data_IF_967728181644
#
_entry.id   IF_967728181644
#
_cell.length_a   1.000
_cell.length_b   1.000
_cell.length_c   1.000
_cell.angle_alpha   90.00
_cell.angle_beta   90.00
_cell.angle_gamma   90.00
#
_symmetry.space_group_name_H-M   'P 1'
#
loop_
_entity.id
_entity.type
_entity.pdbx_description
1 polymer ?
#
# COMPACT_ATOMS: atom_id res chain seq x y z
N UNK A 1 9.92 -6.07 12.72
CA UNK A 1 11.76 -5.24 12.19
C UNK A 1 11.70 -5.39 11.21
N UNK A 2 11.82 -3.65 10.76
CA UNK A 2 12.32 -3.83 8.79
C UNK A 2 13.91 -4.14 8.76
N UNK A 3 13.98 -4.82 7.94
CA UNK A 3 15.24 -5.14 7.26
C UNK A 3 16.00 -4.41 6.52
N UNK A 4 16.46 -3.03 7.23
CA UNK A 4 17.14 -2.03 7.16
C UNK A 4 18.64 -2.00 8.08
N UNK A 5 18.58 -2.58 8.61
CA UNK A 5 19.98 -2.54 9.38
C UNK A 5 21.14 -3.80 8.53
N UNK A 6 20.72 -3.86 7.33
CA UNK A 6 22.00 -4.58 6.87
C UNK A 6 23.15 -3.79 6.29
N UNK A 7 24.61 -4.18 6.87
CA UNK A 7 25.55 -3.22 5.93
C UNK A 7 25.35 -3.18 4.38
N UNK A 8 26.60 -2.53 3.78
CA UNK A 8 26.17 -2.47 2.74
C UNK A 8 27.01 -3.54 1.62
N UNK A 9 27.99 -4.48 2.44
CA UNK A 9 28.51 -5.53 1.91
C UNK A 9 27.94 -6.26 1.82
N UNK A 10 26.50 -6.45 3.06
CA UNK A 10 25.40 -8.07 2.92
C UNK A 10 24.20 -7.46 2.09
N UNK A 11 24.31 -6.44 1.44
CA UNK A 11 23.34 -5.72 0.28
C UNK A 11 23.43 -6.49 -0.68
N UNK A 12 25.28 -5.91 -1.15
CA UNK A 12 25.59 -6.37 -2.32
C UNK A 12 25.73 -7.52 -2.55
N UNK A 13 25.91 -8.31 -1.53
CA UNK A 13 26.00 -10.03 -1.68
C UNK A 13 24.75 -10.46 -1.94
N UNK A 14 23.53 -9.93 -1.29
CA UNK A 14 22.37 -10.19 -1.65
C UNK A 14 22.04 -10.39 -3.29
N UNK A 15 22.30 -8.60 -3.30
CA UNK A 15 22.04 -8.10 -4.72
C UNK A 15 23.22 -9.29 -6.25
N UNK A 16 24.16 -9.69 -5.25
CA UNK A 16 24.96 -10.73 -6.48
C UNK A 16 24.47 -11.95 -6.38
N UNK A 17 23.18 -12.51 -5.87
CA UNK A 17 22.86 -13.81 -6.10
C UNK A 17 21.63 -13.25 -7.39
N UNK A 18 21.41 -12.21 -7.60
CA UNK A 18 20.50 -12.23 -8.48
C UNK A 18 20.82 -11.05 -10.35
N UNK A 19 21.83 -10.20 -9.27
CA UNK A 19 22.14 -9.37 -10.74
C UNK A 19 24.08 -9.63 -10.76
N UNK A 20 24.44 -10.56 -12.31
CA UNK A 20 25.52 -10.30 -12.74
C UNK A 20 26.30 -8.89 -12.84
N UNK A 21 27.85 -8.79 -12.42
CA UNK A 21 28.28 -7.49 -12.64
C UNK A 21 27.86 -6.26 -12.18
N UNK A 22 28.05 -5.17 -12.94
CA UNK A 22 26.98 -3.63 -11.90
C UNK A 22 27.42 -3.51 -10.75
N UNK A 23 28.62 -3.73 -10.61
CA UNK A 23 29.74 -3.78 -8.83
C UNK A 23 29.42 -2.25 -8.78
N UNK A 24 29.75 -1.15 -9.12
CA UNK A 24 29.92 0.30 -8.60
C UNK A 24 28.31 0.52 -8.26
N UNK A 25 27.36 0.15 -9.17
CA UNK A 25 25.77 0.54 -9.18
C UNK A 25 25.63 -0.01 -7.94
N UNK A 26 25.77 -1.05 -7.55
CA UNK A 26 25.33 -1.81 -6.75
C UNK A 26 25.98 -1.38 -5.34
N UNK A 27 27.31 -0.92 -5.26
CA UNK A 27 27.86 -0.28 -4.40
C UNK A 27 27.31 0.97 -4.06
N UNK A 28 27.14 1.70 -4.91
CA UNK A 28 26.48 3.23 -4.77
C UNK A 28 25.20 3.19 -4.35
N UNK A 29 24.15 2.48 -4.93
CA UNK A 29 22.84 2.08 -3.98
C UNK A 29 22.41 1.45 -2.40
N UNK A 30 24.20 0.43 -1.95
CA UNK A 30 24.05 0.03 -0.80
C UNK A 30 24.04 1.03 0.19
N UNK A 31 24.94 1.61 -0.12
CA UNK A 31 26.10 2.92 0.36
C UNK A 31 24.22 4.02 1.23
N UNK A 32 23.88 4.28 -0.36
CA UNK A 32 22.69 5.48 -0.25
C UNK A 32 21.77 4.51 0.64
N UNK A 33 21.54 3.49 0.72
CA UNK A 33 20.47 2.99 1.19
C UNK A 33 20.98 3.10 2.90
N UNK A 34 22.35 2.61 3.25
CA UNK A 34 22.85 2.41 4.72
C UNK A 34 22.81 4.15 5.15
N UNK A 35 23.15 5.09 4.34
CA UNK A 35 23.40 7.04 4.68
C UNK A 35 21.90 7.10 5.24
N UNK A 36 20.43 6.61 4.10
CA UNK A 36 19.53 6.52 5.06
C UNK A 36 18.72 6.07 5.95
N UNK A 37 19.27 4.60 6.53
CA UNK A 37 18.75 4.57 7.73
C UNK A 37 19.61 5.14 8.71
N UNK A 38 21.29 5.63 8.47
CA UNK A 38 21.75 6.19 9.52
C UNK A 38 21.42 7.24 9.55
N UNK A 39 20.72 8.01 8.69
CA UNK A 39 19.95 9.29 9.08
C UNK A 39 18.79 9.07 10.11
N UNK A 40 17.53 8.23 9.45
CA UNK A 40 16.85 7.93 10.70
C UNK A 40 17.12 7.71 12.16
N UNK A 41 18.10 7.35 12.43
CA UNK A 41 18.81 7.17 13.86
C UNK A 41 19.63 8.42 14.32
N UNK A 42 19.68 9.15 13.52
CA UNK A 42 19.76 11.04 14.09
C UNK A 42 18.48 11.26 14.67
N UNK A 43 18.73 12.51 15.72
CA UNK A 43 17.80 13.38 16.44
C UNK A 43 16.75 14.16 15.27
N UNK A 44 15.71 13.75 15.86
CA UNK A 44 14.63 14.91 14.46
C UNK A 44 15.64 16.27 13.73
N UNK A 45 15.73 17.17 14.47
CA UNK A 45 16.53 18.31 14.10
C UNK A 45 17.62 18.11 13.13
N UNK A 46 18.83 17.11 13.57
CA UNK A 46 19.55 16.82 12.32
C UNK A 46 18.62 15.92 11.17
N UNK A 47 18.50 15.15 11.50
CA UNK A 47 17.49 14.64 10.19
C UNK A 47 17.28 15.81 9.45
N UNK A 48 16.63 16.57 9.42
CA UNK A 48 15.76 17.69 8.52
C UNK A 48 17.27 18.22 8.08
N UNK A 49 18.51 18.53 8.27
CA UNK A 49 19.58 19.16 7.77
C UNK A 49 20.59 17.90 6.75
N UNK A 50 20.18 16.38 6.87
CA UNK A 50 20.04 15.59 6.13
C UNK A 50 19.30 15.42 5.30
N UNK A 51 19.75 15.64 3.93
CA UNK A 51 18.88 14.76 2.61
C UNK A 51 19.89 13.83 1.88
N UNK A 52 19.37 12.94 1.56
CA UNK A 52 19.47 12.26 0.57
C UNK A 52 20.01 12.18 -0.40
N UNK A 53 21.00 11.61 -1.11
CA UNK A 53 21.92 12.19 -2.46
C UNK A 53 21.29 11.12 -3.46
N UNK A 54 20.55 11.48 -4.73
CA UNK A 54 19.86 11.13 -5.63
C UNK A 54 20.98 10.66 -6.65
N UNK A 55 20.39 9.28 -7.03
CA UNK A 55 21.69 8.26 -7.91
C UNK A 55 21.59 8.46 -9.14
N UNK A 56 22.41 8.58 -10.18
CA UNK A 56 22.06 9.09 -11.47
C UNK A 56 22.77 7.82 -12.60
N UNK A 57 21.99 6.66 -12.87
CA UNK A 57 22.85 5.51 -13.45
C UNK A 57 22.89 5.43 -15.15
N UNK A 58 23.82 5.70 -15.66
CA UNK A 58 24.52 5.50 -16.97
C UNK A 58 24.61 4.34 -17.81
N UNK A 59 23.96 4.25 -18.55
CA UNK A 59 24.43 2.80 -19.39
C UNK A 59 23.36 2.10 -20.48
N UNK A 60 23.78 1.33 -20.99
CA UNK A 60 22.98 1.17 -22.32
C UNK A 60 21.73 0.26 -21.39
N UNK A 61 20.41 0.29 -22.22
CA UNK A 61 19.25 -0.64 -21.79
C UNK A 61 19.44 -1.72 -21.83
N UNK A 62 18.59 -2.79 -20.40
CA UNK A 62 19.00 -3.79 -20.71
C UNK A 62 19.81 -4.32 -19.57
N UNK A 63 20.80 -3.77 -19.05
CA UNK A 63 21.99 -4.14 -18.03
C UNK A 63 21.54 -4.46 -16.80
N UNK A 64 20.14 -4.39 -16.33
CA UNK A 64 19.91 -4.59 -14.96
C UNK A 64 19.92 -2.91 -14.36
N UNK A 65 20.08 -2.15 -14.50
CA UNK A 65 19.81 -0.77 -13.80
C UNK A 65 18.98 -0.63 -13.09
N UNK A 66 17.25 -1.31 -13.58
CA UNK A 66 15.99 -1.40 -12.84
C UNK A 66 15.73 -2.34 -11.86
N UNK A 67 16.49 -3.54 -11.97
CA UNK A 67 16.68 -4.59 -11.16
C UNK A 67 17.27 -4.30 -9.85
N UNK A 68 18.59 -4.27 -10.12
CA UNK A 68 19.18 -3.39 -8.84
C UNK A 68 18.35 -2.72 -7.75
N UNK A 69 17.30 -1.52 -7.84
CA UNK A 69 17.26 -0.68 -7.55
C UNK A 69 15.59 -1.02 -6.82
N UNK A 70 14.69 -2.18 -7.48
CA UNK A 70 13.81 -2.96 -7.84
C UNK A 70 14.06 -3.82 -6.61
N UNK A 71 15.36 -4.89 -6.59
CA UNK A 71 15.72 -6.17 -5.90
C UNK A 71 16.18 -5.07 -4.15
N UNK A 72 16.67 -4.16 -4.30
CA UNK A 72 16.79 -3.32 -3.48
C UNK A 72 16.37 -2.99 -2.44
N UNK A 73 14.87 -2.48 -3.15
CA UNK A 73 13.43 -2.03 -2.41
C UNK A 73 13.47 -3.39 -1.38
N UNK A 74 13.18 -4.21 -1.91
CA UNK A 74 12.65 -5.39 -1.66
C UNK A 74 13.65 -6.07 -0.17
N UNK A 75 14.47 -6.03 -0.61
CA UNK A 75 15.78 -5.78 0.77
C UNK A 75 15.49 -5.31 2.11
N UNK A 76 15.39 -3.99 1.66
CA UNK A 76 14.73 -3.00 3.21
C UNK A 76 13.62 -3.16 3.00
N UNK A 77 12.60 -3.61 2.56
CA UNK A 77 11.31 -3.35 2.60
C UNK A 77 10.80 -1.93 2.56
N UNK A 78 10.88 -1.58 1.67
CA UNK A 78 11.34 0.09 1.17
C UNK A 78 9.82 0.30 -0.02
N UNK A 79 9.03 1.36 0.26
CA UNK A 79 8.08 1.42 -1.06
C UNK A 79 8.74 1.81 -2.44
N UNK A 80 8.54 0.97 -3.71
CA UNK A 80 9.02 1.59 -4.74
C UNK A 80 8.09 1.71 -5.87
N UNK A 81 8.73 2.55 -7.03
CA UNK A 81 7.54 2.63 -7.97
C UNK A 81 8.74 2.47 -9.01
N UNK A 82 8.52 1.83 -9.98
CA UNK A 82 8.97 2.02 -11.60
C UNK A 82 8.43 2.92 -12.42
N UNK A 83 8.85 4.12 -12.84
CA UNK A 83 8.24 4.75 -14.10
C UNK A 83 8.94 5.26 -15.23
N UNK A 84 8.88 5.77 -16.22
CA UNK A 84 9.50 5.97 -17.47
C UNK A 84 9.29 7.58 -18.02
N UNK A 85 10.21 8.29 -17.78
CA UNK A 85 9.90 9.67 -17.76
C UNK A 85 9.29 10.03 -19.04
N UNK A 86 9.26 8.91 -19.90
CA UNK A 86 8.56 9.39 -21.56
C UNK A 86 7.04 9.33 -21.62
N UNK A 87 6.31 8.52 -20.00
CA UNK A 87 5.17 8.50 -20.18
C UNK A 87 4.72 10.34 -19.46
N UNK A 88 5.33 11.11 -18.90
CA UNK A 88 5.15 12.10 -18.18
C UNK A 88 4.71 13.09 -19.30
N UNK A 89 3.25 14.23 -19.30
CA UNK A 89 3.37 15.36 -19.73
C UNK A 89 3.38 16.09 -18.81
N UNK A 90 3.61 17.69 -19.99
CA UNK A 90 3.49 18.71 -18.98
C UNK A 90 2.69 18.93 -18.22
N UNK A 91 2.49 20.06 -17.18
CA UNK A 91 1.24 20.40 -16.88
C UNK A 91 0.56 21.18 -17.27
N UNK A 92 -0.99 20.94 -17.39
CA UNK A 92 -2.09 21.43 -18.28
C UNK A 92 -2.46 20.64 -19.59
N UNK A 93 -1.40 19.57 -19.72
CA UNK A 93 -1.52 18.76 -20.89
C UNK A 93 -2.70 17.90 -20.57
N UNK A 94 -3.20 16.72 -21.29
CA UNK A 94 -3.58 15.82 -21.39
C UNK A 94 -3.16 14.50 -21.19
N UNK A 95 -2.56 13.71 -20.07
CA UNK A 95 -1.54 12.57 -19.75
C UNK A 95 -1.51 12.71 -18.26
N UNK A 96 -0.48 11.87 -18.34
CA UNK A 96 -0.24 11.54 -16.81
C UNK A 96 0.89 12.63 -16.07
N UNK A 97 0.56 13.43 -14.96
CA UNK A 97 1.31 14.23 -14.44
C UNK A 97 2.83 13.94 -13.52
N UNK A 98 3.53 14.94 -13.35
CA UNK A 98 4.91 14.74 -12.52
C UNK A 98 4.48 13.63 -11.21
N UNK A 99 3.86 14.70 -10.44
CA UNK A 99 2.79 13.96 -9.26
C UNK A 99 2.79 13.35 -8.76
N UNK A 100 1.99 11.85 -10.15
CA UNK A 100 1.65 11.05 -10.00
C UNK A 100 2.39 9.99 -9.64
N UNK A 101 4.16 9.93 -9.78
CA UNK A 101 4.66 9.16 -9.49
C UNK A 101 4.94 9.30 -7.64
N UNK A 102 4.52 10.08 -7.30
CA UNK A 102 5.10 10.20 -5.67
C UNK A 102 3.15 9.50 -5.00
N UNK A 103 2.39 9.83 -5.61
CA UNK A 103 0.50 9.29 -5.25
C UNK A 103 1.08 7.97 -5.53
N UNK A 104 1.58 6.86 -6.68
CA UNK A 104 1.51 5.61 -6.49
C UNK A 104 2.83 5.29 -5.32
N UNK A 105 3.48 5.74 -5.03
CA UNK A 105 4.74 5.84 -4.42
C UNK A 105 3.68 5.54 -2.97
N UNK A 106 2.76 6.31 -2.45
CA UNK A 106 2.16 6.31 -1.67
C UNK A 106 0.88 4.81 -1.49
N UNK A 107 0.62 4.72 -2.92
CA UNK A 107 -0.37 3.17 -2.93
C UNK A 107 0.40 2.29 -2.65
N UNK A 108 1.72 2.09 -3.10
CA UNK A 108 2.74 1.33 -2.96
C UNK A 108 3.13 0.71 -1.46
N UNK A 109 3.20 2.26 -0.47
CA UNK A 109 3.63 2.27 0.78
C UNK A 109 1.75 1.33 1.58
N UNK A 110 0.93 1.96 1.44
CA UNK A 110 -0.49 1.65 1.66
C UNK A 110 -0.32 -0.01 1.57
N UNK A 111 0.34 -0.70 0.48
CA UNK A 111 -0.16 -2.27 0.40
C UNK A 111 1.06 -2.95 1.62
N UNK A 112 1.80 -2.33 1.68
CA UNK A 112 3.28 -2.77 2.48
C UNK A 112 2.89 -2.75 4.08
N UNK A 113 2.48 -1.21 4.43
CA UNK A 113 1.74 -1.32 5.94
C UNK A 113 0.48 -2.73 6.03
N UNK A 114 -0.32 -2.13 4.90
CA UNK A 114 -1.89 -2.91 5.29
C UNK A 114 -1.07 -4.55 5.53
N UNK A 115 -0.46 -5.01 4.60
CA UNK A 115 0.15 -6.51 4.67
C UNK A 115 0.90 -6.84 6.41
N UNK A 116 1.36 -5.97 6.80
CA UNK A 116 2.61 -6.10 8.08
C UNK A 116 0.94 -5.96 8.89
N UNK A 117 0.06 -4.81 8.95
CA UNK A 117 -0.78 -4.72 10.24
C UNK A 117 -1.79 -6.19 10.14
N UNK A 118 -1.91 -6.67 8.89
CA UNK A 118 -2.97 -7.85 8.61
C UNK A 118 -2.23 -9.01 9.39
N UNK A 119 -0.64 -9.09 9.07
CA UNK A 119 0.16 -9.80 9.64
C UNK A 119 -0.10 -9.73 11.09
N UNK A 120 0.11 -8.70 11.57
CA UNK A 120 -0.02 -8.67 13.16
C UNK A 120 -1.18 -9.03 14.36
N UNK A 121 -2.49 -8.68 13.24
CA UNK A 121 -3.67 -8.85 13.83
C UNK A 121 -4.18 -10.50 13.66
N UNK A 122 -3.57 -11.16 12.67
CA UNK A 122 -4.02 -12.44 12.17
C UNK A 122 -4.01 -13.42 13.10
N UNK A 123 -3.58 -13.62 14.50
CA UNK A 123 -3.40 -14.69 15.28
C UNK A 123 -4.77 -14.01 15.93
N UNK A 124 -5.08 -12.97 16.29
CA UNK A 124 -6.54 -12.50 16.60
C UNK A 124 -8.06 -12.34 16.01
N UNK A 125 -7.40 -12.42 14.92
CA UNK A 125 -8.83 -12.38 13.80
C UNK A 125 -8.46 -13.74 13.90
N UNK A 126 -7.86 -14.91 13.21
CA UNK A 126 -8.13 -16.61 13.72
C UNK A 126 -8.89 -16.66 14.92
N UNK A 127 -8.54 -16.60 16.18
CA UNK A 127 -9.83 -16.86 17.32
C UNK A 127 -11.14 -16.34 16.98
N UNK A 128 -11.35 -14.97 16.65
CA UNK A 128 -12.26 -14.28 16.25
C UNK A 128 -13.18 -15.40 15.52
N UNK A 129 -12.77 -15.55 13.92
CA UNK A 129 -13.02 -16.32 12.98
C UNK A 129 -13.64 -17.47 13.47
N UNK A 130 -12.69 -18.30 14.43
CA UNK A 130 -12.75 -19.56 14.73
C UNK A 130 -14.10 -19.66 16.00
N UNK A 131 -13.99 -18.80 16.46
CA UNK A 131 -15.21 -18.57 17.65
C UNK A 131 -16.77 -18.07 16.34
N UNK A 132 -16.59 -17.63 15.61
CA UNK A 132 -17.71 -17.18 14.70
C UNK A 132 -18.19 -18.75 14.06
N UNK A 133 -17.45 -19.59 13.75
CA UNK A 133 -17.06 -21.17 13.04
C UNK A 133 -17.81 -21.67 14.57
N UNK A 134 -17.40 -21.78 15.42
CA UNK A 134 -18.70 -22.56 16.75
C UNK A 134 -19.84 -22.17 16.88
N UNK A 135 -19.83 -20.89 16.96
CA UNK A 135 -21.76 -20.18 16.51
C UNK A 135 -22.16 -20.98 15.54
N UNK A 136 -21.81 -20.93 14.50
CA UNK A 136 -22.30 -21.95 13.43
C UNK A 136 -22.36 -23.22 13.55
N UNK A 137 -21.53 -23.74 13.61
CA UNK A 137 -21.42 -25.43 13.54
C UNK A 137 -22.49 -25.79 15.29
N UNK A 138 -22.43 -25.21 16.00
CA UNK A 138 -23.53 -25.46 17.23
C UNK A 138 -24.16 -24.46 17.72
N UNK A 139 -25.01 -23.76 16.98
CA UNK A 139 -26.12 -22.95 17.09
C UNK A 139 -27.08 -23.00 19.23
N UNK A 140 -26.65 -21.65 19.21
CA UNK A 140 -27.40 -21.40 20.61
C UNK A 140 -29.03 -21.43 20.69
N UNK A 141 -29.62 -21.23 21.61
CA UNK A 141 -31.65 -21.44 21.79
C UNK A 141 -31.50 -20.14 21.44
N UNK A 142 -32.37 -19.46 20.49
CA UNK A 142 -32.54 -18.34 20.00
C UNK A 142 -33.75 -17.73 21.06
N UNK A 143 -33.67 -16.76 21.96
CA UNK A 143 -34.57 -16.28 22.71
C UNK A 143 -35.65 -15.51 21.00
N UNK A 144 -37.08 -16.26 21.41
CA UNK A 144 -38.05 -15.35 20.88
C UNK A 144 -38.34 -14.01 21.52
N UNK A 145 -37.47 -12.66 20.36
CA UNK A 145 -37.91 -11.37 21.20
C UNK A 145 -39.44 -11.43 20.90
N UNK A 146 -40.28 -11.38 22.15
CA UNK A 146 -41.26 -10.47 22.15
C UNK A 146 -41.25 -9.23 21.26
N UNK A 147 -42.03 -9.11 20.27
CA UNK A 147 -42.31 -7.70 19.94
C UNK A 147 -42.74 -6.77 20.32
N UNK A 148 -41.95 -5.76 21.57
CA UNK A 148 -42.84 -4.56 22.29
C UNK A 148 -43.33 -3.91 21.07
N UNK A 149 -44.77 -3.79 21.00
CA UNK A 149 -45.42 -2.90 20.34
C UNK A 149 -45.73 -1.43 20.90
N UNK A 150 -44.61 -1.11 21.02
CA UNK A 150 -44.87 0.21 21.60
C UNK A 150 -44.22 1.20 20.55
N UNK A 151 -44.19 1.78 19.88
CA UNK A 151 -44.42 2.48 18.39
C UNK A 151 -42.82 3.60 18.78
N UNK A 152 -43.07 4.09 20.15
CA UNK A 152 -41.85 5.03 20.56
C UNK A 152 -40.51 4.18 20.86
N UNK A 153 -40.66 2.99 21.19
CA UNK A 153 -39.38 2.35 21.55
C UNK A 153 -38.94 1.88 19.65
N UNK A 154 -39.78 1.49 18.50
CA UNK A 154 -39.43 1.06 17.35
C UNK A 154 -38.51 1.50 16.98
N UNK A 155 -38.84 2.96 17.33
CA UNK A 155 -38.62 5.08 16.36
C UNK A 155 -36.98 4.88 17.37
N UNK A 156 -36.84 4.78 18.72
CA UNK A 156 -35.50 5.10 19.70
C UNK A 156 -34.74 3.93 18.72
N UNK A 157 -34.89 1.99 18.60
CA UNK A 157 -34.37 1.35 18.55
C UNK A 157 -34.00 1.95 16.64
N UNK A 158 -34.72 2.41 15.87
CA UNK A 158 -34.41 2.68 14.66
C UNK A 158 -33.22 3.61 14.64
N UNK A 159 -33.01 4.43 15.51
CA UNK A 159 -32.31 5.57 15.85
C UNK A 159 -30.61 5.06 16.43
N UNK A 160 -31.10 3.78 17.44
CA UNK A 160 -29.79 3.46 17.85
C UNK A 160 -29.54 2.33 16.77
N UNK A 161 -29.81 1.98 16.08
CA UNK A 161 -29.56 0.42 15.22
C UNK A 161 -28.73 0.81 14.36
N UNK A 162 -28.33 2.44 13.92
CA UNK A 162 -27.63 3.11 12.91
C UNK A 162 -26.01 3.06 13.74
N UNK A 163 -26.22 2.50 15.38
CA UNK A 163 -24.44 2.93 15.70
C UNK A 163 -24.13 0.78 15.84
N UNK A 164 -24.68 0.18 16.47
CA UNK A 164 -23.70 -1.64 16.13
C UNK A 164 -25.26 -2.42 16.09
N UNK A 165 -25.47 -3.15 15.09
CA UNK A 165 -26.63 -4.43 15.24
C UNK A 165 -26.15 -5.45 16.59
N UNK A 166 -27.00 -5.11 17.53
CA UNK A 166 -26.64 -6.21 18.79
C UNK A 166 -26.69 -7.30 17.78
N UNK A 167 -25.53 -8.50 18.36
CA UNK A 167 -26.29 -9.61 18.62
C UNK A 167 -27.14 -9.98 19.36
N UNK A 168 -27.82 -11.32 18.42
CA UNK A 168 -29.16 -11.55 19.02
C UNK A 168 -28.79 -12.41 20.54
N UNK A 169 -29.34 -12.02 21.98
CA UNK A 169 -29.00 -13.05 22.41
C UNK A 169 -29.35 -14.27 22.98
N UNK A 170 -27.78 -15.25 22.71
CA UNK A 170 -28.42 -16.87 22.82
C UNK A 170 -28.29 -17.33 24.06
N UNK A 171 -29.29 -18.14 24.50
CA UNK A 171 -29.37 -18.24 25.67
C UNK A 171 -28.77 -19.98 25.39
N UNK A 172 -27.36 -20.18 26.60
CA UNK A 172 -26.23 -21.11 25.99
C UNK A 172 -26.44 -21.94 27.71
N UNK A 173 -27.07 -22.90 27.28
CA UNK A 173 -26.92 -24.10 28.19
C UNK A 173 -25.59 -24.54 28.83
N UNK A 174 -25.68 -25.26 29.86
CA UNK A 174 -23.94 -25.84 29.98
C UNK A 174 -23.46 -26.91 29.14
N UNK A 175 -24.63 -27.84 28.75
CA UNK A 175 -24.21 -28.66 27.31
C UNK A 175 -23.83 -27.97 25.96
N UNK A 176 -24.08 -26.64 25.78
CA UNK A 176 -24.16 -25.82 24.49
C UNK A 176 -22.70 -25.43 24.81
N UNK A 177 -22.30 -25.16 25.91
CA UNK A 177 -21.09 -24.18 26.22
C UNK A 177 -19.81 -25.60 25.87
N UNK A 178 -19.86 -26.65 26.52
CA UNK A 178 -19.35 -27.62 26.93
C UNK A 178 -18.93 -28.29 24.72
N UNK A 179 -19.75 -28.58 24.11
CA UNK A 179 -20.02 -28.89 22.63
C UNK A 179 -19.03 -28.10 22.01
N UNK A 180 -19.42 -26.21 22.37
CA UNK A 180 -18.65 -25.49 21.82
C UNK A 180 -17.26 -25.32 21.99
N UNK A 181 -16.70 -25.73 23.46
CA UNK A 181 -15.57 -25.47 23.66
C UNK A 181 -14.54 -26.76 23.20
N UNK A 182 -15.26 -28.13 22.25
CA UNK A 182 -14.73 -28.81 22.31
C UNK A 182 -14.86 -28.91 21.04
N UNK A 183 -15.46 -27.96 20.12
CA UNK A 183 -15.52 -27.78 18.58
C UNK A 183 -14.37 -26.50 18.16
N UNK A 184 -14.73 -25.64 19.50
CA UNK A 184 -13.27 -25.00 19.06
C UNK A 184 -12.19 -25.35 18.83
N UNK A 185 -11.67 -26.31 19.76
CA UNK A 185 -10.26 -27.30 19.97
C UNK A 185 -10.28 -27.77 18.73
N UNK A 186 -11.38 -28.68 18.04
CA UNK A 186 -11.21 -29.40 16.91
C UNK A 186 -10.78 -28.23 15.83
N UNK A 187 -11.09 -27.41 15.79
CA UNK A 187 -11.16 -26.40 14.49
C UNK A 187 -9.73 -25.50 14.75
N UNK A 188 -9.07 -25.30 15.81
CA UNK A 188 -7.86 -24.89 16.27
C UNK A 188 -6.88 -26.14 15.96
N UNK A 189 -7.13 -27.41 15.62
CA UNK A 189 -6.40 -28.71 15.44
C UNK A 189 -6.70 -28.40 13.77
N UNK A 190 -7.89 -28.25 12.97
CA UNK A 190 -7.86 -28.25 11.82
C UNK A 190 -8.67 -29.96 11.83
N UNK A 191 -9.14 -30.44 12.52
CA UNK A 191 -9.98 -31.57 12.05
C UNK A 191 -11.15 -31.37 11.47
N UNK A 192 -11.71 -30.16 11.55
CA UNK A 192 -12.96 -29.89 11.24
C UNK A 192 -12.43 -29.29 9.45
N UNK A 193 -11.42 -29.54 8.85
CA UNK A 193 -11.13 -28.46 7.25
C UNK A 193 -11.83 -28.71 6.58
N UNK A 194 -12.04 -30.37 6.55
CA UNK A 194 -12.88 -30.60 5.06
C UNK A 194 -14.13 -30.70 5.03
N UNK A 195 -14.68 -30.06 6.03
CA UNK A 195 -16.95 -30.55 6.91
C UNK A 195 -16.79 -28.91 5.74
N UNK A 196 -17.96 -29.61 5.32
CA UNK A 196 -18.74 -28.12 5.03
C UNK A 196 -19.53 -27.18 5.81
N UNK A 197 -19.72 -25.99 5.61
CA UNK A 197 -20.36 -24.83 6.62
C UNK A 197 -21.24 -24.04 5.71
N UNK A 198 -22.27 -23.75 6.09
CA UNK A 198 -22.82 -22.48 5.49
C UNK A 198 -22.59 -21.00 6.24
N UNK A 199 -21.61 -20.17 5.37
CA UNK A 199 -21.36 -19.03 6.18
C UNK A 199 -21.99 -17.97 5.94
N UNK A 200 -22.20 -16.46 6.51
CA UNK A 200 -22.60 -15.12 5.78
C UNK A 200 -21.33 -14.54 5.87
N UNK A 201 -21.24 -14.04 4.73
CA UNK A 201 -19.69 -13.40 4.45
C UNK A 201 -20.60 -12.14 3.41
N UNK A 202 -19.57 -11.10 3.86
CA UNK A 202 -19.83 -9.30 3.29
C UNK A 202 -19.54 -9.73 1.47
N UNK A 203 -20.41 -9.55 0.58
CA UNK A 203 -20.68 -9.75 -0.67
C UNK A 203 -19.15 -8.38 -1.09
N UNK A 204 -18.47 -9.28 -2.04
CA UNK A 204 -16.99 -8.91 -2.48
C UNK A 204 -17.97 -7.37 -3.41
N UNK A 205 -17.13 -6.61 -2.81
CA UNK A 205 -16.94 -5.15 -3.74
C UNK A 205 -16.66 -5.33 -4.88
N UNK A 206 -17.63 -5.39 -5.79
CA UNK A 206 -17.29 -5.43 -6.89
C UNK A 206 -17.36 -4.12 -7.51
N UNK A 207 -16.05 -3.73 -8.21
CA UNK A 207 -15.21 -2.92 -8.82
C UNK A 207 -15.91 -2.79 -10.19
N UNK A 208 -17.35 -2.54 -10.23
CA UNK A 208 -17.95 -2.16 -12.00
C UNK A 208 -16.83 -0.96 -11.95
N UNK A 209 -16.35 -1.46 -13.18
CA UNK A 209 -15.92 -0.66 -13.96
C UNK A 209 -16.44 0.74 -14.37
N UNK A 210 -17.41 1.99 -13.99
CA UNK A 210 -18.06 2.89 -13.88
C UNK A 210 -17.09 3.37 -14.87
N UNK A 211 -17.90 3.60 -16.40
CA UNK A 211 -17.55 4.86 -17.11
C UNK A 211 -17.77 6.35 -16.58
N UNK A 212 -16.41 6.75 -15.96
CA UNK A 212 -16.58 8.41 -15.18
C UNK A 212 -15.74 8.44 -15.55
N UNK A 213 -15.17 9.22 -16.84
CA UNK A 213 -14.22 9.63 -17.20
C UNK A 213 -13.28 11.32 -16.71
N UNK A 214 -14.96 11.60 -16.63
CA UNK A 214 -15.42 13.39 -16.46
C UNK A 214 -15.21 14.12 -14.76
N UNK A 215 -15.22 13.33 -13.46
CA UNK A 215 -15.79 13.50 -12.32
C UNK A 215 -14.81 13.71 -11.19
N UNK A 216 -13.75 12.20 -11.80
CA UNK A 216 -11.94 12.10 -11.03
C UNK A 216 -11.52 13.81 -11.11
N UNK A 217 -11.10 14.04 -11.98
CA UNK A 217 -10.98 15.43 -12.18
C UNK A 217 -10.87 16.68 -11.07
N UNK A 218 -12.18 16.23 -10.05
CA UNK A 218 -12.52 17.06 -9.39
C UNK A 218 -12.11 16.63 -7.83
N UNK A 219 -11.65 15.63 -8.05
CA UNK A 219 -10.59 15.34 -6.32
C UNK A 219 -12.16 14.39 -5.67
N UNK A 220 -13.26 14.34 -6.18
CA UNK A 220 -14.49 13.90 -5.31
C UNK A 220 -14.50 12.48 -5.58
N UNK A 221 -13.82 11.36 -4.66
CA UNK A 221 -13.98 10.19 -5.21
C UNK A 221 -15.74 9.82 -4.51
N UNK A 222 -16.66 9.92 -5.51
CA UNK A 222 -17.87 9.45 -5.44
C UNK A 222 -18.40 8.06 -4.94
N UNK A 223 -17.63 6.96 -5.07
CA UNK A 223 -17.63 5.92 -4.89
C UNK A 223 -17.24 5.62 -3.50
N UNK A 224 -16.48 5.91 -3.15
CA UNK A 224 -15.91 5.96 -1.56
C UNK A 224 -17.03 6.54 -0.91
N UNK A 225 -17.59 7.84 -1.04
CA UNK A 225 -18.69 8.28 -0.14
C UNK A 225 -19.94 7.59 0.12
N UNK A 226 -20.28 7.13 -1.23
CA UNK A 226 -21.77 6.85 -1.55
C UNK A 226 -21.61 5.21 -1.18
N UNK A 227 -20.24 4.64 -1.18
CA UNK A 227 -20.04 3.30 -0.72
C UNK A 227 -20.03 2.75 0.23
N UNK A 228 -19.71 4.30 1.24
CA UNK A 228 -19.77 4.10 2.85
C UNK A 228 -20.75 4.35 3.61
N UNK A 229 -22.25 4.86 2.57
CA UNK A 229 -23.47 5.16 2.86
C UNK A 229 -24.46 3.74 3.05
N UNK A 230 -24.06 2.95 1.72
CA UNK A 230 -24.69 1.55 1.40
C UNK A 230 -24.35 0.23 2.34
N UNK A 231 -25.15 0.06 3.35
CA UNK A 231 -25.32 -1.28 4.18
C UNK A 231 -24.70 -2.34 3.26
N UNK A 232 -23.44 -2.95 3.60
CA UNK A 232 -22.74 -4.48 3.24
C UNK A 232 -23.90 -5.22 3.24
N UNK A 233 -24.05 -5.78 1.85
CA UNK A 233 -25.23 -7.08 1.95
C UNK A 233 -24.26 -7.98 2.31
N UNK A 234 -25.08 -8.99 3.08
CA UNK A 234 -24.62 -10.05 3.64
C UNK A 234 -24.79 -11.51 2.86
N UNK A 235 -23.86 -12.01 1.93
CA UNK A 235 -24.22 -13.48 1.07
C UNK A 235 -24.30 -14.27 1.83
N UNK A 236 -25.32 -15.90 1.68
CA UNK A 236 -24.90 -17.24 2.22
C UNK A 236 -23.79 -18.03 1.22
N UNK A 237 -22.74 -18.47 2.01
CA UNK A 237 -21.88 -18.97 0.87
C UNK A 237 -21.46 -20.76 1.80
N UNK A 238 -21.91 -21.61 0.61
CA UNK A 238 -21.13 -23.10 1.16
C UNK A 238 -19.96 -23.58 0.52
N UNK A 239 -19.41 -23.64 1.58
CA UNK A 239 -17.61 -23.62 1.75
C UNK A 239 -17.29 -24.61 2.36
N UNK A 240 -16.06 -25.19 2.73
CA UNK A 240 -15.30 -25.76 3.68
C UNK A 240 -15.03 -24.90 4.62
N UNK A 241 -14.98 -25.41 5.83
CA UNK A 241 -14.19 -25.36 7.31
C UNK A 241 -13.61 -24.31 7.22
N UNK A 242 -12.42 -24.87 6.46
CA UNK A 242 -10.80 -24.22 5.70
C UNK A 242 -11.09 -22.86 5.01
N UNK A 243 -11.99 -23.05 4.35
CA UNK A 243 -12.49 -21.77 3.27
C UNK A 243 -12.81 -20.97 3.75
N UNK A 244 -13.94 -21.15 4.73
CA UNK A 244 -14.63 -20.20 5.26
C UNK A 244 -13.77 -19.42 6.83
N UNK A 245 -12.88 -19.95 7.49
CA UNK A 245 -11.76 -19.66 8.33
C UNK A 245 -11.02 -18.83 7.74
N UNK A 246 -10.22 -18.71 6.37
CA UNK A 246 -9.61 -17.89 5.69
C UNK A 246 -10.84 -16.72 5.46
N UNK A 247 -12.01 -16.80 4.75
CA UNK A 247 -12.78 -15.65 4.67
C UNK A 247 -13.25 -14.82 5.82
N UNK A 248 -13.29 -15.36 6.92
CA UNK A 248 -13.66 -15.26 8.33
C UNK A 248 -12.66 -14.18 8.73
N UNK A 249 -11.37 -14.82 8.86
CA UNK A 249 -10.49 -13.99 9.36
C UNK A 249 -9.85 -12.97 8.38
N UNK A 250 -10.22 -12.90 7.31
CA UNK A 250 -10.04 -11.70 6.62
C UNK A 250 -11.30 -10.89 7.01
N UNK A 251 -12.67 -10.82 7.22
CA UNK A 251 -13.36 -10.00 7.62
C UNK A 251 -12.67 -9.07 8.75
N UNK A 252 -12.75 -10.43 10.11
CA UNK A 252 -12.22 -10.03 11.34
C UNK A 252 -11.05 -8.97 11.10
N UNK A 253 -10.08 -9.53 10.34
CA UNK A 253 -8.46 -8.70 10.27
C UNK A 253 -9.02 -7.27 9.68
N UNK A 254 -9.56 -7.00 9.00
CA UNK A 254 -10.31 -5.80 8.50
C UNK A 254 -11.08 -5.13 9.78
N UNK A 255 -11.51 -5.42 10.76
CA UNK A 255 -12.30 -4.33 11.46
C UNK A 255 -11.15 -4.73 12.68
N UNK A 256 -10.02 -5.18 12.69
CA UNK A 256 -9.43 -4.96 13.84
C UNK A 256 -7.78 -3.78 13.37
N UNK A 257 -8.00 -3.64 12.38
CA UNK A 257 -6.76 -2.31 11.56
C UNK A 257 -7.90 -1.24 11.33
N UNK A 258 -7.13 -0.25 11.50
CA UNK A 258 -8.18 0.93 11.24
C UNK A 258 -6.98 1.74 10.04
N UNK A 259 -8.14 1.85 9.01
CA UNK A 259 -7.57 2.38 7.87
C UNK A 259 -6.37 4.10 8.00
N UNK A 260 -7.60 4.81 8.45
CA UNK A 260 -6.48 6.04 9.01
C UNK A 260 -4.80 5.89 9.53
N UNK A 261 -4.77 4.83 10.41
CA UNK A 261 -3.49 4.66 11.04
C UNK A 261 -2.76 4.00 9.82
N UNK A 262 -3.25 2.78 9.08
CA UNK A 262 -2.73 2.85 7.31
C UNK A 262 -2.84 3.98 6.94
N UNK A 263 -2.93 4.54 6.10
CA UNK A 263 -2.99 5.96 5.91
C UNK A 263 -1.92 6.74 6.47
N UNK A 264 -1.32 7.22 7.75
CA UNK A 264 -0.71 8.35 8.11
C UNK A 264 1.02 6.92 7.92
N UNK A 265 0.67 5.78 8.78
CA UNK A 265 2.09 5.20 8.83
C UNK A 265 2.43 5.11 7.31
N UNK A 266 1.71 4.81 6.04
CA UNK A 266 1.72 4.03 4.88
C UNK A 266 2.75 6.01 4.21
N UNK A 267 2.22 7.34 4.65
CA UNK A 267 2.11 8.55 4.15
C UNK A 267 4.06 8.35 4.83
N UNK A 268 4.08 8.38 5.67
CA UNK A 268 5.27 8.22 6.86
C UNK A 268 6.28 7.56 6.33
N UNK A 269 5.86 6.29 5.74
CA UNK A 269 6.96 5.33 4.76
C UNK A 269 7.48 5.22 4.05
N UNK A 270 6.21 6.18 2.81
CA UNK A 270 7.07 6.87 1.95
C UNK A 270 7.77 8.35 1.73
N UNK A 271 7.38 8.85 3.21
CA UNK A 271 8.48 9.92 3.16
C UNK A 271 9.99 9.62 3.86
N UNK A 272 9.93 9.14 4.68
CA UNK A 272 11.26 8.15 5.33
C UNK A 272 12.29 7.53 3.77
N UNK A 273 11.21 6.41 3.35
CA UNK A 273 12.04 5.61 2.86
C UNK A 273 12.25 4.96 1.67
N UNK A 274 10.78 5.56 0.76
CA UNK A 274 10.81 5.73 -0.61
C UNK A 274 11.25 5.56 -1.77
N UNK A 275 11.56 4.54 -2.27
CA UNK A 275 12.47 5.00 -3.39
C UNK A 275 11.46 5.02 -5.07
N UNK A 276 11.85 5.92 -5.42
CA UNK A 276 11.51 6.36 -7.11
C UNK A 276 12.36 6.23 -8.21
N UNK A 277 12.31 5.28 -9.33
CA UNK A 277 13.04 4.91 -10.17
C UNK A 277 12.81 5.43 -11.46
N UNK A 278 13.27 6.44 -12.22
CA UNK A 278 12.92 7.12 -13.40
C UNK A 278 13.81 6.77 -14.22
N UNK A 279 13.11 5.87 -15.48
CA UNK A 279 14.08 5.43 -16.50
C UNK A 279 14.03 6.35 -17.63
N UNK A 280 14.60 6.09 -18.86
CA UNK A 280 15.02 6.84 -19.84
C UNK A 280 14.81 8.07 -19.58
N UNK A 281 15.40 8.68 -18.13
CA UNK A 281 15.45 10.61 -18.18
C UNK A 281 16.39 11.46 -19.17
N UNK A 282 16.77 10.39 -20.30
CA UNK A 282 18.00 11.46 -21.14
C UNK A 282 16.89 11.25 -22.36
N UNK A 283 15.60 11.03 -22.68
CA UNK A 283 14.63 10.70 -23.43
C UNK A 283 14.03 12.50 -23.36
N UNK A 284 13.96 13.23 -22.09
CA UNK A 284 13.50 14.00 -22.02
C UNK A 284 14.22 15.52 -21.57
N UNK A 285 15.61 15.03 -21.84
CA UNK A 285 16.41 16.06 -21.98
C UNK A 285 16.93 16.37 -23.68
N UNK A 286 16.69 15.77 -24.35
CA UNK A 286 16.85 15.82 -25.54
C UNK A 286 16.32 17.08 -26.13
N UNK A 287 16.74 18.60 -26.71
CA UNK A 287 16.32 19.46 -27.53
C UNK A 287 15.65 18.56 -28.55
N UNK A 288 14.76 18.08 -28.91
CA UNK A 288 14.11 17.89 -29.98
C UNK A 288 13.22 19.01 -30.48
N UNK A 289 13.51 19.26 -31.28
CA UNK A 289 12.81 20.78 -32.43
C UNK A 289 11.83 19.88 -33.29
N UNK A 290 11.10 19.10 -32.96
CA UNK A 290 9.86 18.81 -33.74
C UNK A 290 8.93 18.97 -33.51
N UNK A 291 8.35 19.79 -34.40
CA UNK A 291 6.90 20.88 -34.34
C UNK A 291 5.71 19.54 -33.89
N UNK A 292 5.32 19.91 -32.47
CA UNK A 292 4.14 19.40 -32.22
C UNK A 292 3.89 18.09 -31.56
N UNK A 293 5.18 18.04 -30.48
CA UNK A 293 5.17 17.22 -29.99
C UNK A 293 4.90 17.64 -28.48
N UNK A 294 4.37 17.26 -26.54
CA UNK A 294 4.12 17.98 -25.53
C UNK A 294 6.05 18.34 -25.56
N UNK A 295 5.98 19.57 -24.91
CA UNK A 295 7.50 19.64 -24.25
C UNK A 295 8.23 18.97 -23.35
N UNK A 296 9.04 18.44 -23.81
CA UNK A 296 9.70 17.43 -23.10
C UNK A 296 10.26 17.93 -21.94
N UNK A 297 10.85 19.51 -22.37
CA UNK A 297 11.89 20.31 -21.51
C UNK A 297 10.58 20.99 -20.35
N UNK A 298 9.37 20.66 -20.89
CA UNK A 298 8.21 20.88 -19.78
C UNK A 298 8.73 20.05 -18.71
N UNK A 299 8.11 18.53 -19.05
CA UNK A 299 8.10 17.10 -18.05
C UNK A 299 9.68 17.36 -17.13
N UNK A 300 10.94 17.71 -17.68
CA UNK A 300 12.22 18.18 -16.72
C UNK A 300 11.80 19.06 -16.17
N UNK A 301 11.59 20.67 -16.27
CA UNK A 301 11.18 21.44 -15.06
C UNK A 301 10.13 21.25 -14.29
N UNK A 302 8.89 20.07 -14.76
CA UNK A 302 7.90 19.97 -13.64
C UNK A 302 8.51 18.57 -12.67
N UNK A 303 9.71 18.04 -13.65
CA UNK A 303 10.15 17.08 -12.21
C UNK A 303 10.92 17.53 -11.42
N UNK A 304 11.39 18.81 -11.34
CA UNK A 304 13.02 18.76 -11.16
C UNK A 304 12.53 19.72 -9.31
N UNK A 305 11.58 20.17 -9.35
CA UNK A 305 11.23 20.63 -7.64
C UNK A 305 10.73 19.18 -6.84
N UNK A 306 10.19 18.70 -7.50
CA UNK A 306 9.85 17.01 -6.92
C UNK A 306 11.14 16.41 -6.08
N UNK A 307 12.55 16.32 -7.04
CA UNK A 307 13.36 15.95 -6.90
C UNK A 307 13.69 16.54 -6.03
N UNK A 308 14.20 17.85 -6.00
CA UNK A 308 14.63 18.48 -5.16
C UNK A 308 13.96 18.95 -3.76
N UNK A 309 12.93 18.44 -3.31
CA UNK A 309 12.32 18.60 -2.32
C UNK A 309 11.10 19.59 -2.40
N UNK A 310 9.81 18.50 -2.70
CA UNK A 310 8.36 19.51 -2.35
C UNK A 310 7.29 18.85 -1.70
N UNK A 311 5.93 19.45 -1.98
CA UNK A 311 5.07 18.98 -0.72
C UNK A 311 3.70 18.66 -2.16
N UNK A 312 3.56 17.21 -2.16
CA UNK A 312 2.63 16.95 -2.79
C UNK A 312 1.62 16.73 -2.38
N UNK A 313 0.21 16.67 -2.69
CA UNK A 313 -0.83 16.41 -2.00
C UNK A 313 -1.52 14.89 -2.16
N UNK A 314 -2.05 14.12 -1.71
CA UNK A 314 -2.77 13.06 -1.73
C UNK A 314 -4.19 12.45 -1.30
N UNK A 315 -4.81 11.84 -1.73
CA UNK A 315 -5.96 11.62 -1.02
C UNK A 315 -5.97 11.03 0.13
N UNK A 316 -4.68 10.57 0.68
CA UNK A 316 -4.38 10.18 1.94
C UNK A 316 -3.75 11.60 2.76
N UNK A 317 -3.72 12.48 2.54
CA UNK A 317 -3.23 13.72 3.26
C UNK A 317 -1.52 13.97 2.20
N UNK A 318 -1.02 14.78 2.88
CA UNK A 318 0.13 16.02 2.05
C UNK A 318 1.71 15.04 2.65
N UNK A 319 2.31 14.80 1.63
CA UNK A 319 3.74 13.89 1.58
C UNK A 319 4.50 14.94 1.30
N UNK A 320 5.69 15.18 2.36
CA UNK A 320 7.21 15.82 1.77
C UNK A 320 8.30 14.68 0.89
N UNK A 321 9.12 15.46 -0.31
CA UNK A 321 9.46 14.27 -1.24
C UNK A 321 11.02 14.67 -1.13
N UNK A 322 10.93 15.54 -0.15
CA UNK A 322 12.92 16.17 0.56
C UNK A 322 13.46 14.39 0.88
N UNK A 323 12.86 13.59 1.38
CA UNK A 323 13.62 12.10 1.72
C UNK A 323 13.52 11.34 0.92
N UNK A 324 12.88 11.66 -0.25
CA UNK A 324 12.54 9.95 -0.98
C UNK A 324 14.02 10.17 -1.98
N UNK A 325 14.16 8.65 -1.75
CA UNK A 325 15.72 8.32 -3.02
C UNK A 325 15.19 8.70 -4.31
N UNK A 326 15.54 9.67 -5.39
CA UNK A 326 15.34 9.48 -6.75
C UNK A 326 16.44 8.83 -7.24
N UNK A 327 16.40 7.59 -7.91
CA UNK A 327 16.91 6.82 -8.97
C UNK A 327 17.03 6.93 -10.29
N UNK A 328 17.38 7.93 -11.11
CA UNK A 328 17.19 7.88 -12.21
C UNK A 328 18.24 7.24 -13.22
N UNK A 329 17.95 6.91 -14.41
CA UNK A 329 18.52 5.92 -15.08
C UNK A 329 18.44 6.48 -16.98
N UNK A 330 19.23 6.30 -17.64
CA UNK A 330 19.57 6.45 -19.15
C UNK A 330 20.63 6.50 -19.70
N UNK A 331 20.61 6.10 -21.46
CA UNK A 331 21.46 5.62 -21.94
C UNK A 331 22.61 6.85 -22.51
N UNK A 332 22.17 8.10 -22.49
CA UNK A 332 22.65 9.32 -22.37
C UNK A 332 23.69 9.15 -24.09
N UNK A 333 22.81 8.54 -25.16
CA UNK A 333 23.63 8.46 -26.85
C UNK A 333 23.35 9.40 -26.95
N UNK A 334 22.24 10.18 -27.13
CA UNK A 334 21.77 11.76 -27.94
C UNK A 334 22.06 13.15 -26.81
N UNK A 335 22.34 12.89 -25.38
CA UNK A 335 22.06 13.75 -24.68
C UNK A 335 23.44 13.86 -23.99
N UNK A 336 23.82 14.18 -22.80
CA UNK A 336 24.60 14.77 -22.07
C UNK A 336 24.24 14.54 -20.32
N UNK A 337 24.28 13.71 -19.37
CA UNK A 337 24.18 13.77 -18.23
C UNK A 337 23.93 15.46 -17.69
N UNK A 338 24.57 16.45 -17.96
CA UNK A 338 24.78 17.65 -17.65
C UNK A 338 23.63 18.74 -18.34
N UNK A 339 22.96 17.88 -19.66
CA UNK A 339 21.65 18.85 -19.85
C UNK A 339 20.37 18.73 -19.42
N UNK A 340 20.85 17.36 -18.06
CA UNK A 340 18.95 17.22 -17.49
C UNK A 340 20.00 18.30 -16.66
N UNK A 341 18.52 18.94 -16.80
CA UNK A 341 18.41 20.17 -15.09
C UNK A 341 17.82 19.12 -13.69
N UNK A 342 18.02 18.12 -14.03
CA UNK A 342 18.35 17.21 -12.83
C UNK A 342 19.21 17.20 -12.47
N UNK A 343 20.03 17.02 -13.18
CA UNK A 343 21.11 16.60 -12.74
C UNK A 343 22.24 17.59 -12.23
N UNK A 344 21.72 18.61 -12.34
CA UNK A 344 22.54 19.37 -11.31
C UNK A 344 21.90 19.19 -10.03
N UNK A 345 20.78 18.51 -9.55
CA UNK A 345 20.73 18.07 -8.65
C UNK A 345 21.38 16.99 -7.74
N UNK A 346 21.41 16.19 -8.84
CA UNK A 346 22.15 14.62 -8.72
C UNK A 346 23.73 14.56 -8.34
N UNK A 347 24.34 15.73 -7.99
CA UNK A 347 25.42 15.89 -6.92
C UNK A 347 26.36 15.24 -7.98
N UNK A 348 26.80 15.70 -9.04
CA UNK A 348 28.11 15.50 -10.02
C UNK A 348 29.18 16.07 -9.41
N UNK A 349 30.07 16.07 -8.62
CA UNK A 349 31.09 16.77 -8.23
C UNK A 349 32.39 15.38 -7.49
#
# INVERSE_FOLDING_TARGET
MTNQNKSPREIVKELDEYIVGQTNAKKSVAVALRNRYRRLQLDEKVQQDVTPKNILMIGPTGVGKTEIARRLAKIVDAPFVKLEATKFTEVGYVGRDVESMVRDLVENAIQIVKKEQYKNVRIQAEKKANRRLVKVLVPGIKKEQKKNTNPYEQMMNMFNAAQQPEEPKEELTDEIRSNRQAIFEQLEKGLLDNREVTIQVDEPKNQAPMMNNGLEQMGIDLNETLGALKPQKKIERTVTVKEARELLIQEESSKLVNDADIHSEALRLAESSGIIFLDEIDKVSSKSQQSGEVSREGVQRDILPIVEGSQVNTKYGTLQTDHILFIASGAFHLSKPSDXXXXXSCGTR
#
